data_IF_447011747459
#
_entry.id   IF_447011747459
#
_cell.length_a   1.000
_cell.length_b   1.000
_cell.length_c   1.000
_cell.angle_alpha   90.00
_cell.angle_beta   90.00
_cell.angle_gamma   90.00
#
_symmetry.space_group_name_H-M   'P 1'
#
loop_
_entity.id
_entity.type
_entity.pdbx_description
1 polymer ?
#
# COMPACT_ATOMS: atom_id res chain seq x y z
N UNK A 1 -11.42 23.00 -28.63
CA UNK A 1 -11.75 22.28 -27.46
C UNK A 1 -10.94 21.13 -27.37
N UNK A 2 -9.64 21.13 -26.46
CA UNK A 2 -8.86 20.35 -26.47
C UNK A 2 -8.93 19.43 -24.97
N UNK A 3 -9.65 18.02 -25.04
CA UNK A 3 -9.65 17.50 -23.73
C UNK A 3 -8.41 17.69 -23.88
N UNK A 4 -8.14 17.98 -22.29
CA UNK A 4 -7.14 17.89 -21.48
C UNK A 4 -6.99 16.46 -20.74
N UNK A 5 -6.55 15.47 -21.44
CA UNK A 5 -5.99 14.25 -20.81
C UNK A 5 -5.69 14.75 -19.31
N UNK A 6 -6.51 14.69 -18.19
CA UNK A 6 -5.78 14.16 -16.96
C UNK A 6 -4.99 13.62 -17.18
N UNK A 7 -3.40 13.74 -16.69
CA UNK A 7 -2.48 12.89 -16.43
C UNK A 7 -2.84 11.67 -15.15
N UNK A 8 -2.68 10.54 -15.84
CA UNK A 8 -2.86 9.20 -14.38
C UNK A 8 -1.96 9.56 -13.05
N UNK A 9 -2.31 9.82 -12.05
CA UNK A 9 -1.80 10.26 -11.01
C UNK A 9 -0.46 9.14 -10.92
N UNK A 10 0.69 9.53 -10.90
CA UNK A 10 1.76 9.04 -9.97
C UNK A 10 1.97 7.93 -9.23
N UNK A 11 1.46 6.37 -9.04
CA UNK A 11 1.44 5.36 -8.42
C UNK A 11 3.18 5.24 -7.65
N UNK A 12 3.53 5.49 -8.23
CA UNK A 12 4.91 5.88 -7.19
C UNK A 12 4.89 5.85 -5.97
N UNK A 13 4.20 7.24 -5.84
CA UNK A 13 4.31 8.37 -4.69
C UNK A 13 3.66 6.88 -3.50
N UNK A 14 2.46 6.66 -3.70
CA UNK A 14 1.95 5.43 -2.86
C UNK A 14 3.01 4.92 -2.15
N UNK A 15 4.30 3.85 -2.96
CA UNK A 15 5.23 3.10 -2.12
C UNK A 15 5.64 3.87 -0.78
N UNK A 16 6.25 2.43 -0.05
CA UNK A 16 6.24 3.03 1.44
C UNK A 16 5.57 3.82 2.48
N UNK A 17 4.19 4.24 1.80
CA UNK A 17 3.69 4.95 2.61
C UNK A 17 2.75 3.98 3.09
N UNK A 18 2.44 3.80 4.49
CA UNK A 18 1.45 3.35 5.24
C UNK A 18 0.02 3.33 4.67
N UNK A 19 -0.79 2.44 4.33
CA UNK A 19 -2.20 2.80 3.99
C UNK A 19 -3.18 3.35 5.00
N UNK A 20 -2.73 3.34 6.09
CA UNK A 20 -3.59 4.07 7.08
C UNK A 20 -3.33 5.66 7.65
N UNK A 21 -1.74 6.16 6.62
CA UNK A 21 -1.57 7.65 6.68
C UNK A 21 -2.26 8.03 5.51
N UNK A 22 -2.20 7.66 4.58
CA UNK A 22 -3.17 8.25 3.26
C UNK A 22 -3.78 9.62 3.77
N UNK A 23 -3.86 10.76 3.16
CA UNK A 23 -4.59 11.77 3.60
C UNK A 23 -5.80 11.38 2.59
N UNK A 24 -6.90 12.37 3.38
CA UNK A 24 -8.36 12.74 2.48
C UNK A 24 -7.96 13.15 0.87
N UNK A 25 -6.84 14.27 0.24
CA UNK A 25 -6.32 13.95 -0.61
C UNK A 25 -5.93 12.92 -1.18
N UNK A 26 -4.76 12.17 -1.09
CA UNK A 26 -4.50 10.84 -1.66
C UNK A 26 -5.58 9.87 -1.65
N UNK A 27 -6.60 9.58 -0.99
CA UNK A 27 -7.29 8.66 -1.31
C UNK A 27 -8.96 9.05 -2.19
N UNK A 28 -8.86 10.67 -2.25
CA UNK A 28 -9.17 11.26 -3.38
C UNK A 28 -8.55 10.99 -5.01
N UNK A 29 -7.39 11.44 -4.90
CA UNK A 29 -6.53 11.51 -6.01
C UNK A 29 -6.41 9.83 -6.68
N UNK A 30 -6.04 8.92 -5.83
CA UNK A 30 -5.56 7.25 -6.20
C UNK A 30 -6.79 6.64 -6.27
N UNK A 31 -8.26 7.45 -5.75
CA UNK A 31 -9.46 6.05 -5.74
C UNK A 31 -9.26 4.97 -7.07
N UNK A 32 -9.71 3.85 -6.51
CA UNK A 32 -10.26 2.79 -7.35
C UNK A 32 -8.62 2.26 -7.68
N UNK A 33 -7.23 2.69 -7.55
CA UNK A 33 -6.30 2.11 -7.27
C UNK A 33 -6.03 1.11 -6.45
N UNK A 34 -5.47 0.08 -6.93
CA UNK A 34 -5.37 -1.18 -6.15
C UNK A 34 -4.11 -1.06 -5.65
N UNK A 35 -3.71 -1.16 -4.31
CA UNK A 35 -3.16 -1.96 -3.56
C UNK A 35 -2.53 -2.77 -2.89
N UNK A 36 -1.44 -2.79 -2.50
CA UNK A 36 -0.75 -4.39 -1.85
C UNK A 36 0.14 -3.77 -0.56
N UNK A 37 -0.12 -4.31 0.47
CA UNK A 37 0.59 -4.26 1.64
C UNK A 37 0.55 -4.94 2.44
N UNK A 38 1.25 -5.32 3.23
CA UNK A 38 2.00 -6.96 4.50
C UNK A 38 0.65 -7.12 5.46
N UNK A 39 0.42 -8.41 4.73
CA UNK A 39 -0.78 -8.35 6.19
C UNK A 39 -0.32 -8.08 7.67
N UNK A 40 -1.76 -7.71 8.12
CA UNK A 40 -1.41 -7.19 9.74
C UNK A 40 -0.68 -8.35 10.16
N UNK A 41 0.34 -8.96 11.05
CA UNK A 41 0.58 -9.44 11.78
C UNK A 41 0.82 -8.81 13.13
N UNK A 42 -0.33 -9.53 13.84
CA UNK A 42 -0.49 -9.10 15.18
C UNK A 42 1.13 -8.50 16.03
N UNK A 43 1.37 -7.40 16.99
CA UNK A 43 2.73 -7.40 17.02
C UNK A 43 3.19 -8.11 18.11
N UNK A 44 4.29 -8.73 17.50
CA UNK A 44 5.37 -9.41 18.80
C UNK A 44 5.44 -8.73 19.90
N UNK A 45 5.50 -9.09 20.70
CA UNK A 45 6.79 -8.28 21.51
C UNK A 45 8.16 -9.10 21.66
N UNK A 46 8.58 -7.74 21.28
CA UNK A 46 10.24 -7.68 21.16
C UNK A 46 11.01 -7.38 22.23
N UNK A 47 11.73 -7.97 22.76
CA UNK A 47 12.62 -7.88 24.05
C UNK A 47 14.04 -6.83 23.33
N UNK A 48 13.87 -5.58 23.97
CA UNK A 48 15.36 -5.23 23.41
C UNK A 48 16.51 -4.15 24.61
N UNK A 49 17.26 -4.34 24.84
CA UNK A 49 17.57 -4.27 26.54
C UNK A 49 17.03 -4.50 27.34
N UNK A 50 16.47 -5.32 27.72
CA UNK A 50 16.00 -6.04 28.68
C UNK A 50 14.03 -5.48 28.92
N UNK A 51 14.29 -5.05 27.84
CA UNK A 51 12.73 -3.91 27.64
C UNK A 51 11.50 -4.87 26.45
N UNK A 52 10.31 -5.17 27.13
CA UNK A 52 9.93 -5.76 26.04
C UNK A 52 8.75 -4.45 25.55
N UNK A 53 9.02 -4.50 24.08
CA UNK A 53 8.23 -3.18 22.95
C UNK A 53 7.56 -4.36 22.14
N UNK A 54 6.65 -3.70 21.96
CA UNK A 54 5.24 -3.79 20.82
C UNK A 54 6.05 -3.75 19.22
N UNK A 55 5.95 -4.48 18.28
CA UNK A 55 6.84 -4.51 17.15
C UNK A 55 5.43 -3.79 16.04
N UNK A 56 5.05 -2.70 16.24
CA UNK A 56 3.95 -2.19 15.24
C UNK A 56 4.59 -1.82 13.51
N UNK A 57 4.32 -3.56 13.04
CA UNK A 57 4.73 -2.68 11.44
C UNK A 57 3.33 -2.18 10.77
N UNK A 58 4.04 -1.00 10.45
CA UNK A 58 3.00 -0.47 9.73
C UNK A 58 2.71 -1.24 7.90
N UNK A 59 1.58 -0.86 7.54
CA UNK A 59 0.94 -1.39 6.91
C UNK A 59 1.52 -0.86 5.38
N UNK A 60 2.99 -0.69 5.02
CA UNK A 60 3.08 -0.07 4.19
C UNK A 60 2.97 -0.70 2.67
N UNK A 61 2.52 0.28 1.69
CA UNK A 61 2.47 -0.28 0.12
C UNK A 61 3.29 -0.30 -0.08
N UNK A 62 3.99 -1.95 -0.96
CA UNK A 62 4.76 -2.34 -1.63
C UNK A 62 4.74 -2.67 -3.23
N UNK A 63 2.82 -2.61 -3.40
CA UNK A 63 2.89 -2.08 -4.91
C UNK A 63 1.69 -1.64 -4.99
N UNK A 64 0.93 -0.47 -6.11
CA UNK A 64 0.23 0.36 -6.66
C UNK A 64 0.02 0.26 -7.85
N UNK A 65 -1.32 -0.10 -8.82
CA UNK A 65 -1.67 -0.29 -9.72
C UNK A 65 -3.02 -0.65 -10.50
N UNK A 66 -3.64 -1.02 -11.19
CA UNK A 66 -4.68 -0.87 -11.99
C UNK A 66 -5.54 -2.01 -11.36
N UNK A 67 -4.73 -3.17 -11.43
CA UNK A 67 -5.34 -4.91 -11.14
C UNK A 67 -4.55 -5.65 -9.93
N UNK A 68 -5.12 -6.46 -9.75
CA UNK A 68 -4.37 -7.46 -8.67
C UNK A 68 -3.36 -8.04 -9.64
N UNK A 69 -3.16 -8.49 -10.39
CA UNK A 69 -2.54 -9.26 -11.38
C UNK A 69 -1.38 -8.65 -11.56
N UNK A 70 -1.34 -7.25 -12.08
CA UNK A 70 -0.55 -6.22 -11.70
C UNK A 70 0.36 -6.24 -10.87
N UNK A 71 0.05 -6.04 -9.74
CA UNK A 71 0.60 -5.96 -8.46
C UNK A 71 1.46 -7.40 -7.95
N UNK A 72 0.55 -8.85 -7.95
CA UNK A 72 1.33 -9.91 -8.35
C UNK A 72 2.31 -9.87 -8.99
N UNK A 73 2.48 -9.70 -10.06
CA UNK A 73 3.62 -9.11 -10.91
C UNK A 73 4.99 -8.40 -10.38
N UNK A 74 4.24 -7.00 -10.31
CA UNK A 74 5.23 -6.65 -9.49
C UNK A 74 6.14 -7.17 -7.99
N UNK A 75 5.11 -7.55 -7.38
CA UNK A 75 5.52 -7.83 -5.63
C UNK A 75 6.65 -8.90 -6.49
N UNK A 76 5.76 -10.31 -7.41
CA UNK A 76 7.29 -11.20 -7.71
C UNK A 76 8.67 -10.87 -8.63
N UNK A 77 8.53 -9.71 -9.38
CA UNK A 77 9.32 -9.05 -9.84
C UNK A 77 10.87 -8.32 -9.10
N UNK A 78 10.12 -7.55 -7.72
CA UNK A 78 11.01 -7.51 -6.55
C UNK A 78 11.40 -8.56 -5.80
N UNK A 79 10.68 -10.03 -5.82
CA UNK A 79 11.41 -11.07 -5.15
C UNK A 79 10.41 -11.11 -3.89
N UNK A 80 9.37 -10.62 -3.64
CA UNK A 80 8.39 -10.42 -2.76
C UNK A 80 7.33 -11.87 -3.15
N UNK A 81 7.05 -12.26 -1.78
CA UNK A 81 5.86 -13.57 -2.05
C UNK A 81 4.24 -12.77 -1.94
N UNK A 82 3.92 -12.48 -3.04
CA UNK A 82 2.52 -12.35 -2.81
C UNK A 82 1.42 -12.61 -1.68
N UNK A 83 1.48 -13.65 -1.65
CA UNK A 83 0.62 -14.46 -0.26
C UNK A 83 0.78 -13.86 1.42
N UNK A 84 2.35 -12.91 1.36
CA UNK A 84 2.35 -12.31 2.22
C UNK A 84 1.29 -10.51 2.61
N UNK A 85 0.58 -10.23 1.25
CA UNK A 85 0.51 -9.29 1.16
C UNK A 85 -1.61 -9.51 1.23
N UNK A 86 -1.66 -8.51 1.38
CA UNK A 86 -3.41 -7.99 1.25
C UNK A 86 -3.44 -6.89 0.38
N UNK A 87 -4.45 -7.48 -0.87
CA UNK A 87 -4.69 -6.73 -2.01
C UNK A 87 -6.02 -5.69 -1.74
N UNK A 88 -6.37 -4.80 -1.93
CA UNK A 88 -7.69 -3.79 -1.62
C UNK A 88 -7.27 -2.49 -2.88
N UNK A 89 -8.71 -2.29 -3.21
CA UNK A 89 -8.48 -1.00 -4.15
C UNK A 89 -9.02 0.41 -3.19
N UNK A 90 -8.07 1.40 -3.38
CA UNK A 90 -8.32 2.52 -2.75
C UNK A 90 -10.21 2.92 -2.42
N UNK A 91 -10.56 3.21 -1.68
CA UNK A 91 -12.10 3.76 -1.48
C UNK A 91 -11.94 5.12 -1.55
N UNK A 92 -12.53 5.94 -2.20
CA UNK A 92 -12.67 7.57 -2.37
C UNK A 92 -13.31 7.75 -0.69
N UNK A 93 -12.82 8.74 -0.35
CA UNK A 93 -13.20 9.16 1.39
C UNK A 93 -14.95 9.70 1.11
N UNK A 94 -15.55 8.87 1.67
CA UNK A 94 -16.91 8.96 2.00
C UNK A 94 -17.71 8.83 0.87
#
# INVERSE_FOLDING_TARGET
MGTKTAASPDLKRLLGQAVEDLSVTDRLQYANTWVAFRVYSPPHKVTRDGVEYVDVRLRRIEAAGHSVEELIAELRRRTLDPMEFEFTPLKPPY
#
